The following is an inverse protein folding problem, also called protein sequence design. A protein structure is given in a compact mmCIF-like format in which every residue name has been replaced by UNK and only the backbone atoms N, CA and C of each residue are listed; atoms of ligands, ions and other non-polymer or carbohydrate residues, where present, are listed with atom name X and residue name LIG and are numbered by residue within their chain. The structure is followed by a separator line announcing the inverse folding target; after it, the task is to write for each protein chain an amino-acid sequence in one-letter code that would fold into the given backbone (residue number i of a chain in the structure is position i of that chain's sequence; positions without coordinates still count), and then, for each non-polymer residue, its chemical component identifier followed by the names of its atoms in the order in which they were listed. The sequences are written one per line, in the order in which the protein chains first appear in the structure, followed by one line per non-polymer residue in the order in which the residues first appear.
data_IF_823005792684
#
_entry.id   IF_823005792684
#
_cell.length_a   1.000
_cell.length_b   1.000
_cell.length_c   1.000
_cell.angle_alpha   90.00
_cell.angle_beta   90.00
_cell.angle_gamma   90.00
#
_symmetry.space_group_name_H-M   'P 1'
#
loop_
_entity.id
_entity.type
_entity.pdbx_description
1 polymer ?
#
# COMPACT_ATOMS: atom_id res chain seq x y z
N UNK A 1 -39.03 -13.35 7.73
CA UNK A 1 -38.65 -12.27 6.78
C UNK A 1 -38.66 -10.98 7.31
N UNK A 2 -36.93 -10.68 6.68
CA UNK A 2 -37.06 -9.27 7.60
C UNK A 2 -35.54 -8.79 6.94
N UNK A 3 -34.69 -9.03 5.87
CA UNK A 3 -34.03 -7.69 5.27
C UNK A 3 -32.11 -8.40 6.52
N UNK A 4 -31.50 -9.04 5.65
CA UNK A 4 -30.15 -9.20 6.37
C UNK A 4 -29.14 -8.90 4.95
N UNK A 5 -29.67 -7.30 4.09
CA UNK A 5 -28.98 -6.90 3.12
C UNK A 5 -29.12 -5.16 3.00
N UNK A 6 -28.16 -4.87 4.96
CA UNK A 6 -27.74 -3.29 4.36
C UNK A 6 -26.49 -3.51 4.59
N UNK A 7 -25.90 -3.12 3.84
CA UNK A 7 -25.11 -1.98 3.35
C UNK A 7 -23.77 -1.88 3.80
N UNK A 8 -22.87 -3.28 3.23
CA UNK A 8 -20.98 -2.69 3.19
C UNK A 8 -21.13 -1.84 1.79
N UNK A 9 -22.15 -1.04 1.51
CA UNK A 9 -21.65 0.07 0.56
C UNK A 9 -20.38 0.78 0.97
N UNK A 10 -19.53 0.92 -0.04
CA UNK A 10 -18.71 1.78 0.15
C UNK A 10 -18.86 3.48 0.71
N UNK A 11 -18.19 3.70 2.13
CA UNK A 11 -18.77 4.62 2.66
C UNK A 11 -18.21 6.05 1.66
N UNK A 12 -19.03 5.80 0.42
CA UNK A 12 -18.69 7.28 -0.42
C UNK A 12 -19.39 8.60 -0.05
N UNK A 13 -19.00 8.85 1.33
CA UNK A 13 -19.40 10.23 2.29
C UNK A 13 -18.04 11.36 2.16
N UNK A 14 -18.32 12.15 1.33
CA UNK A 14 -17.28 13.12 1.14
C UNK A 14 -16.89 13.32 1.83
N UNK A 15 -15.22 12.99 1.67
CA UNK A 15 -14.05 13.41 3.06
C UNK A 15 -14.50 14.53 3.35
N UNK A 16 -14.73 14.66 5.04
CA UNK A 16 -14.59 16.43 5.24
C UNK A 16 -13.82 16.87 4.66
N UNK A 17 -14.29 17.97 4.46
CA UNK A 17 -12.95 19.01 4.09
C UNK A 17 -11.88 19.41 5.81
N UNK A 18 -10.89 20.10 5.47
CA UNK A 18 -9.94 20.53 6.51
C UNK A 18 -11.20 21.67 7.43
N UNK A 19 -11.85 22.57 6.58
CA UNK A 19 -12.59 23.61 7.06
C UNK A 19 -13.79 23.18 7.71
N UNK A 20 -14.22 21.82 6.99
CA UNK A 20 -15.33 21.25 8.08
C UNK A 20 -14.94 21.25 9.71
N UNK A 21 -13.85 20.08 9.68
CA UNK A 21 -12.88 20.41 10.47
C UNK A 21 -12.33 21.11 11.80
N UNK A 22 -12.34 22.30 11.35
CA UNK A 22 -12.09 23.61 11.98
C UNK A 22 -12.82 24.53 12.41
N UNK A 23 -14.14 23.96 11.46
CA UNK A 23 -15.33 24.71 12.38
C UNK A 23 -15.61 25.18 13.46
N UNK A 24 -15.49 26.68 14.12
CA UNK A 24 -15.63 26.55 15.47
C UNK A 24 -14.42 27.13 16.09
N UNK A 25 -13.34 26.45 15.72
CA UNK A 25 -12.09 27.59 15.96
C UNK A 25 -11.84 28.58 15.66
N UNK A 26 -10.93 29.27 16.91
CA UNK A 26 -10.79 31.11 16.15
C UNK A 26 -9.81 30.65 15.18
N UNK A 27 -9.65 31.38 14.02
CA UNK A 27 -8.65 30.97 12.56
C UNK A 27 -7.29 31.58 13.08
N UNK A 28 -7.32 33.11 14.11
CA UNK A 28 -6.37 33.78 14.79
C UNK A 28 -5.45 33.13 15.75
N UNK A 29 -6.21 31.59 16.46
CA UNK A 29 -5.67 30.98 17.66
C UNK A 29 -4.42 30.45 16.76
N UNK A 30 -3.14 30.83 17.51
CA UNK A 30 -1.55 29.83 17.29
C UNK A 30 -2.50 28.24 17.01
N UNK A 31 -2.72 28.06 18.35
CA UNK A 31 -2.80 26.54 18.59
C UNK A 31 -3.67 25.76 17.60
N UNK A 32 -4.90 26.44 16.70
CA UNK A 32 -5.40 26.01 15.57
C UNK A 32 -4.73 25.89 14.42
N UNK A 33 -3.84 27.18 14.41
CA UNK A 33 -2.97 27.10 12.83
C UNK A 33 -2.19 25.85 12.99
N UNK A 34 -1.41 25.43 14.06
CA UNK A 34 -0.95 24.06 14.38
C UNK A 34 -1.55 22.67 14.11
N UNK A 35 -2.78 22.97 14.50
CA UNK A 35 -3.69 21.97 14.11
C UNK A 35 -4.23 21.72 12.60
N UNK A 36 -4.49 22.64 12.29
CA UNK A 36 -4.95 22.96 10.72
C UNK A 36 -3.37 22.56 9.83
N UNK A 37 -2.61 22.97 10.44
CA UNK A 37 -0.64 22.29 9.82
C UNK A 37 -0.77 20.57 9.79
N UNK A 38 -0.93 20.21 11.05
CA UNK A 38 -1.04 18.91 11.24
C UNK A 38 -2.15 17.87 10.45
N UNK A 39 -3.26 18.45 10.36
CA UNK A 39 -4.31 17.87 9.73
C UNK A 39 -4.10 17.44 8.21
N UNK A 40 -3.41 18.88 7.63
CA UNK A 40 -3.06 18.60 6.29
C UNK A 40 -1.84 18.04 5.91
N UNK A 41 -1.22 17.75 6.79
CA UNK A 41 -0.12 16.43 6.45
C UNK A 41 -0.65 15.28 6.63
N UNK A 42 -1.97 15.24 7.38
CA UNK A 42 -2.74 13.67 7.46
C UNK A 42 -3.41 13.90 6.09
N UNK A 43 -4.23 14.18 5.85
CA UNK A 43 -5.19 13.86 4.57
C UNK A 43 -4.30 13.92 3.57
N UNK A 44 -3.23 14.48 2.98
CA UNK A 44 -2.08 14.39 2.01
C UNK A 44 -1.39 12.99 2.07
N UNK A 45 -1.82 12.20 3.21
CA UNK A 45 -1.55 10.87 3.51
C UNK A 45 -2.37 10.10 2.51
N UNK A 46 -2.32 9.70 1.31
CA UNK A 46 -3.84 8.69 1.22
C UNK A 46 -3.27 7.57 1.75
N UNK A 47 -4.78 6.99 2.01
CA UNK A 47 -4.76 5.71 2.79
C UNK A 47 -4.02 4.44 2.13
N UNK A 48 -2.80 3.50 2.43
CA UNK A 48 -2.11 2.54 2.38
C UNK A 48 -3.04 1.51 2.59
N UNK A 49 -3.87 1.38 2.72
CA UNK A 49 -4.88 0.16 2.75
C UNK A 49 -6.16 -0.13 2.15
N UNK A 50 -5.71 0.25 0.76
CA UNK A 50 -6.66 -0.19 -0.19
C UNK A 50 -5.76 -0.72 -1.08
N UNK A 51 -6.14 -2.00 -1.80
CA UNK A 51 -5.22 -2.89 -2.93
C UNK A 51 -4.51 -2.37 -3.70
N UNK A 52 -5.29 -1.12 -4.38
CA UNK A 52 -4.58 -0.05 -5.32
C UNK A 52 -3.05 0.51 -4.68
N UNK A 53 -3.82 1.10 -3.81
CA UNK A 53 -2.38 1.89 -2.83
C UNK A 53 -1.02 0.95 -2.50
N UNK A 54 -1.35 -0.55 -2.61
CA UNK A 54 -0.63 -1.87 -2.67
C UNK A 54 0.03 -2.07 -3.98
N UNK A 55 -0.12 -1.78 -5.08
CA UNK A 55 0.49 -1.82 -6.36
C UNK A 55 0.86 -0.29 -6.65
N UNK A 56 0.74 0.79 -6.52
CA UNK A 56 1.25 1.79 -6.42
C UNK A 56 2.68 1.71 -5.40
N UNK A 57 2.41 1.22 -4.60
CA UNK A 57 3.48 1.00 -3.77
C UNK A 57 4.57 0.32 -4.19
N UNK A 58 4.27 -0.83 -4.81
CA UNK A 58 5.40 -1.64 -5.56
C UNK A 58 6.18 -0.88 -6.81
N UNK A 59 5.26 -0.52 -7.49
CA UNK A 59 5.94 0.67 -8.42
C UNK A 59 6.56 1.44 -8.16
N UNK A 60 6.70 2.33 -7.18
CA UNK A 60 7.25 3.40 -6.25
C UNK A 60 8.61 2.72 -5.66
N UNK A 61 8.13 1.83 -5.17
CA UNK A 61 9.20 0.87 -4.08
C UNK A 61 10.31 0.05 -5.03
N UNK A 62 10.32 -0.09 -6.49
CA UNK A 62 10.68 -0.47 -7.61
C UNK A 62 11.40 1.07 -8.41
N UNK A 63 10.98 2.08 -8.36
CA UNK A 63 11.85 3.22 -8.92
C UNK A 63 12.47 3.87 -7.47
N UNK A 64 11.86 4.19 -6.31
CA UNK A 64 12.89 4.49 -5.00
C UNK A 64 13.87 3.34 -4.66
N UNK A 65 13.91 2.08 -4.92
CA UNK A 65 15.09 1.16 -4.70
C UNK A 65 16.09 1.51 -5.46
N UNK A 66 15.99 2.14 -6.78
CA UNK A 66 16.65 2.52 -7.98
C UNK A 66 17.50 3.60 -7.77
N UNK A 67 17.14 4.28 -6.84
CA UNK A 67 17.88 5.51 -6.36
C UNK A 67 18.55 6.08 -5.14
N UNK A 68 18.30 5.29 -4.19
CA UNK A 68 18.83 5.95 -2.80
C UNK A 68 19.73 4.30 -2.49
N UNK A 69 20.64 3.67 -2.96
CA UNK A 69 21.36 2.86 -2.16
C UNK A 69 22.32 2.16 -2.94
N UNK A 70 22.42 2.19 -4.65
CA UNK A 70 22.39 1.68 -5.66
C UNK A 70 23.18 0.49 -6.67
N UNK A 71 24.15 -0.02 -5.27
CA UNK A 71 25.15 -1.14 -5.76
C UNK A 71 24.48 -2.29 -4.81
N UNK A 72 25.00 -2.05 -3.32
CA UNK A 72 24.40 -3.15 -2.60
C UNK A 72 23.08 -3.90 -2.59
N UNK A 73 22.29 -2.66 -2.64
CA UNK A 73 20.26 -3.09 -2.66
C UNK A 73 20.60 -3.89 -4.08
N UNK A 74 20.98 -3.21 -5.03
CA UNK A 74 20.85 -4.07 -6.29
C UNK A 74 21.65 -5.15 -6.38
N UNK A 75 22.40 -5.87 -5.59
CA UNK A 75 23.34 -7.13 -5.73
C UNK A 75 22.43 -8.05 -4.40
N UNK A 76 21.43 -7.22 -3.32
CA UNK A 76 20.62 -8.07 -2.19
C UNK A 76 19.41 -8.78 -3.32
N UNK A 77 18.77 -7.85 -4.14
CA UNK A 77 17.50 -7.96 -4.93
C UNK A 77 17.72 -9.23 -5.69
N UNK A 78 19.02 -8.74 -7.02
CA UNK A 78 19.19 -9.75 -7.73
C UNK A 78 19.78 -11.14 -6.89
N UNK A 79 20.63 -11.34 -6.01
CA UNK A 79 20.30 -12.75 -5.19
C UNK A 79 19.35 -12.84 -4.53
N UNK A 80 18.28 -12.25 -4.34
CA UNK A 80 17.30 -12.80 -3.56
C UNK A 80 16.39 -13.16 -4.60
N UNK A 81 16.40 -12.38 -5.98
CA UNK A 81 15.62 -13.38 -7.35
C UNK A 81 16.10 -14.35 -7.42
N UNK A 82 16.91 -14.49 -7.64
CA UNK A 82 17.95 -15.65 -8.07
C UNK A 82 17.72 -17.13 -7.26
N UNK A 83 17.52 -16.42 -6.13
CA UNK A 83 17.22 -17.83 -5.00
C UNK A 83 15.63 -17.90 -5.10
N UNK A 84 14.28 -16.73 -5.23
CA UNK A 84 13.12 -17.07 -5.77
C UNK A 84 13.17 -17.79 -7.38
N UNK A 85 14.01 -17.46 -7.83
CA UNK A 85 13.70 -18.32 -8.99
C UNK A 85 14.37 -19.74 -9.03
N UNK A 86 15.29 -19.63 -8.36
CA UNK A 86 15.91 -21.38 -8.22
C UNK A 86 14.84 -22.28 -7.66
N UNK A 87 13.98 -22.08 -6.38
CA UNK A 87 13.30 -22.44 -5.96
C UNK A 87 12.08 -22.73 -6.68
N UNK A 88 11.47 -21.68 -7.54
CA UNK A 88 10.39 -22.26 -8.33
C UNK A 88 10.55 -23.09 -9.13
N UNK A 89 11.57 -22.65 -9.80
CA UNK A 89 12.38 -24.05 -10.89
C UNK A 89 12.56 -25.38 -10.27
N UNK A 90 12.79 -25.39 -8.98
CA UNK A 90 12.55 -26.74 -8.47
C UNK A 90 11.48 -27.22 -8.04
N UNK A 91 10.51 -26.21 -8.20
CA UNK A 91 8.67 -26.87 -7.26
C UNK A 91 8.34 -27.52 -8.83
N UNK A 92 8.86 -26.48 -9.88
CA UNK A 92 8.49 -27.03 -11.68
C UNK A 92 8.92 -28.16 -11.81
N UNK A 93 9.87 -28.65 -11.57
CA UNK A 93 10.65 -29.49 -12.10
C UNK A 93 10.27 -30.74 -11.07
N UNK A 94 10.26 -30.70 -9.89
CA UNK A 94 9.52 -31.84 -8.91
C UNK A 94 8.04 -32.08 -8.88
N UNK A 95 7.18 -31.23 -9.39
CA UNK A 95 5.95 -31.35 -9.54
C UNK A 95 5.83 -32.17 -11.58
N UNK A 96 6.51 -31.56 -11.81
CA UNK A 96 6.36 -32.86 -13.37
C UNK A 96 6.88 -33.51 -13.25
N UNK A 97 7.82 -34.20 -12.58
CA UNK A 97 8.33 -35.61 -12.36
C UNK A 97 7.12 -36.16 -11.27
N UNK A 98 7.05 -35.99 -10.72
CA UNK A 98 6.10 -36.83 -9.98
C UNK A 98 4.67 -36.52 -10.67
N UNK A 99 3.94 -35.68 -11.35
CA UNK A 99 3.02 -35.91 -12.45
C UNK A 99 3.66 -37.16 -13.32
N UNK A 100 4.63 -37.11 -14.35
CA UNK A 100 5.09 -38.27 -15.00
C UNK A 100 5.24 -39.43 -14.21
N UNK A 101 5.55 -39.41 -12.87
CA UNK A 101 5.29 -41.19 -12.48
C UNK A 101 4.48 -41.42 -11.93
N UNK A 102 3.51 -40.41 -11.85
CA UNK A 102 2.24 -40.85 -11.40
C UNK A 102 1.09 -41.48 -12.75
N UNK A 103 1.47 -41.29 -13.89
CA UNK A 103 0.48 -40.67 -15.15
C UNK A 103 1.32 -42.04 -16.39
#
# INVERSE_FOLDING_TARGET
MASARAADAPDDRPQPSIDDELIGLDPDDPETRAFAEHLGRMKQQPPSFTIEGTVAGVGQFADSANRAGGLRRLTAVVVVGLILLGVLVSVWYYLGTLVWVFF
#
